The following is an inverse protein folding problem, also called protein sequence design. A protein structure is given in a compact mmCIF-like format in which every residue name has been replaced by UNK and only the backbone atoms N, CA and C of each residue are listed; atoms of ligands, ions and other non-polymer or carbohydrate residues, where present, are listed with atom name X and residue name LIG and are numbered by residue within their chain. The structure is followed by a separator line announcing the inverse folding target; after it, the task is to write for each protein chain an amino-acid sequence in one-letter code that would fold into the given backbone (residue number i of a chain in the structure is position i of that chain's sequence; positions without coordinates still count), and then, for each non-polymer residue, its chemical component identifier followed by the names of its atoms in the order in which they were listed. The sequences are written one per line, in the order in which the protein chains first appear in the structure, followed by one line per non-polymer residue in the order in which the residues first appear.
data_IF_055636160427
#
_entry.id   IF_055636160427
#
_cell.length_a   1.000
_cell.length_b   1.000
_cell.length_c   1.000
_cell.angle_alpha   90.00
_cell.angle_beta   90.00
_cell.angle_gamma   90.00
#
_symmetry.space_group_name_H-M   'P 1'
#
loop_
_entity.id
_entity.type
_entity.pdbx_description
1 polymer ?
#
# COMPACT_ATOMS: atom_id res chain seq x y z
N UNK A 1 5.35 -1.14 -23.75
CA UNK A 1 4.28 -1.06 -22.60
C UNK A 1 3.61 -2.35 -22.40
N UNK A 2 3.64 -3.18 -21.82
CA UNK A 2 2.44 -4.17 -21.41
C UNK A 2 0.91 -4.08 -21.49
N UNK A 3 0.51 -2.98 -20.82
CA UNK A 3 -0.62 -2.47 -20.68
C UNK A 3 -1.27 -1.10 -21.84
N UNK A 4 -2.24 -1.34 -22.57
CA UNK A 4 -2.60 -0.25 -23.38
C UNK A 4 -3.97 -0.09 -23.14
N UNK A 5 -4.55 1.53 -23.61
CA UNK A 5 -5.76 1.51 -23.61
C UNK A 5 -6.64 0.52 -23.78
N UNK A 6 -7.35 -0.03 -23.20
CA UNK A 6 -8.58 -1.23 -23.22
C UNK A 6 -8.13 -2.52 -22.94
N UNK A 7 -6.58 -2.65 -22.09
CA UNK A 7 -6.43 -4.20 -22.01
C UNK A 7 -4.39 -3.76 -21.95
N UNK A 8 -4.32 -5.41 -22.64
CA UNK A 8 -2.82 -5.48 -22.98
C UNK A 8 -2.60 -5.60 -24.17
N UNK A 9 -1.42 -5.61 -24.78
CA UNK A 9 -1.05 -5.67 -26.20
C UNK A 9 -0.76 -6.85 -27.02
N UNK A 10 -1.38 -7.76 -26.16
CA UNK A 10 -1.07 -8.87 -26.94
C UNK A 10 -1.48 -10.18 -25.25
N UNK A 11 -1.73 -11.51 -25.82
CA UNK A 11 -2.13 -12.03 -24.73
C UNK A 11 -1.02 -12.93 -24.21
N UNK A 12 -0.78 -13.78 -23.28
CA UNK A 12 0.19 -14.84 -23.25
C UNK A 12 0.82 -15.65 -23.96
N UNK A 13 1.95 -15.74 -23.96
CA UNK A 13 2.45 -17.29 -24.82
C UNK A 13 2.94 -18.13 -23.75
N UNK A 14 2.37 -19.26 -24.60
CA UNK A 14 2.21 -20.83 -23.81
C UNK A 14 3.92 -21.14 -23.72
N UNK A 15 5.56 -20.01 -24.15
CA UNK A 15 6.12 -20.39 -23.54
C UNK A 15 6.54 -19.41 -21.98
N UNK A 16 5.57 -18.58 -22.41
CA UNK A 16 5.75 -17.46 -21.49
C UNK A 16 5.53 -18.06 -19.69
N UNK A 17 4.35 -18.77 -20.13
CA UNK A 17 3.61 -19.09 -19.14
C UNK A 17 4.55 -20.74 -18.52
N UNK A 18 4.88 -21.64 -19.08
CA UNK A 18 5.64 -22.55 -18.65
C UNK A 18 7.04 -22.28 -18.65
N UNK A 19 7.49 -21.04 -18.84
CA UNK A 19 8.52 -20.16 -18.18
C UNK A 19 8.68 -19.95 -16.38
N UNK A 20 7.45 -19.41 -16.55
CA UNK A 20 6.58 -18.88 -15.48
C UNK A 20 6.47 -20.21 -14.20
N UNK A 21 5.77 -21.33 -14.67
CA UNK A 21 5.23 -22.67 -14.15
C UNK A 21 6.89 -23.30 -13.41
N UNK A 22 7.60 -23.37 -14.38
CA UNK A 22 8.84 -24.18 -13.93
C UNK A 22 9.74 -22.70 -12.79
N UNK A 23 9.18 -21.79 -12.75
CA UNK A 23 10.22 -20.54 -12.20
C UNK A 23 9.54 -20.69 -10.65
N UNK A 24 7.98 -21.09 -10.33
CA UNK A 24 7.32 -20.67 -9.10
C UNK A 24 7.76 -22.07 -8.19
N UNK A 25 8.37 -22.80 -8.02
CA UNK A 25 8.63 -23.47 -6.78
C UNK A 25 10.23 -22.94 -6.45
N UNK A 26 10.68 -22.62 -7.16
CA UNK A 26 12.18 -22.18 -6.93
C UNK A 26 11.95 -20.50 -6.19
N UNK A 27 11.08 -19.72 -6.78
CA UNK A 27 9.95 -18.38 -6.27
C UNK A 27 9.79 -18.55 -4.54
N UNK A 28 8.64 -19.20 -4.50
CA UNK A 28 8.42 -20.41 -3.50
C UNK A 28 9.68 -20.21 -1.90
N UNK A 29 10.13 -21.25 -2.41
CA UNK A 29 10.94 -21.64 -1.80
C UNK A 29 12.02 -20.51 -1.23
N UNK A 30 12.61 -19.11 -2.08
CA UNK A 30 13.13 -17.77 -2.31
C UNK A 30 11.72 -17.32 -0.59
N UNK A 31 10.97 -17.00 -1.06
CA UNK A 31 9.98 -16.40 -0.38
C UNK A 31 10.32 -16.75 0.97
N UNK A 32 9.75 -18.27 1.14
CA UNK A 32 9.74 -18.52 2.70
C UNK A 32 11.19 -18.92 3.22
N UNK A 33 12.49 -18.71 2.62
CA UNK A 33 13.20 -18.30 3.55
C UNK A 33 13.71 -16.71 3.96
N UNK A 34 13.08 -15.87 2.78
CA UNK A 34 13.12 -14.71 3.37
C UNK A 34 12.40 -14.40 4.45
N UNK A 35 10.86 -15.13 4.45
CA UNK A 35 9.73 -14.92 5.86
C UNK A 35 10.51 -15.69 7.07
N UNK A 36 11.28 -16.41 6.91
CA UNK A 36 12.10 -17.29 8.18
C UNK A 36 13.11 -16.42 8.80
N UNK A 37 13.71 -15.82 7.71
CA UNK A 37 15.06 -14.84 7.93
C UNK A 37 14.17 -13.90 9.00
N UNK A 38 13.49 -13.06 8.21
CA UNK A 38 12.64 -12.11 8.92
C UNK A 38 11.96 -12.20 10.26
N UNK A 39 11.36 -13.08 10.32
CA UNK A 39 10.65 -13.55 11.61
C UNK A 39 11.89 -13.41 12.67
N UNK A 40 12.88 -14.35 12.47
CA UNK A 40 14.19 -14.46 13.32
C UNK A 40 14.61 -13.29 13.69
N UNK A 41 14.74 -12.49 12.64
CA UNK A 41 15.21 -10.80 12.80
C UNK A 41 14.13 -10.07 14.26
N UNK A 42 12.77 -10.23 13.52
CA UNK A 42 11.54 -9.85 14.16
C UNK A 42 12.01 -10.15 16.06
N UNK A 43 12.24 -11.23 16.44
CA UNK A 43 12.62 -12.07 17.58
C UNK A 43 13.38 -11.78 18.13
N UNK A 44 14.92 -11.20 17.14
CA UNK A 44 15.95 -10.53 18.15
C UNK A 44 16.24 -9.29 17.55
N UNK A 45 16.85 -8.96 16.73
CA UNK A 45 17.85 -8.04 16.79
C UNK A 45 16.82 -6.99 16.30
N UNK A 46 15.63 -6.86 15.80
CA UNK A 46 14.56 -5.98 15.18
C UNK A 46 13.42 -5.94 16.62
N UNK A 47 14.04 -6.41 17.37
CA UNK A 47 12.43 -6.52 18.34
C UNK A 47 12.10 -5.09 18.67
N UNK A 48 12.76 -4.41 18.87
CA UNK A 48 12.29 -3.05 19.32
C UNK A 48 11.89 -1.78 18.48
N UNK A 49 12.45 -2.16 17.51
CA UNK A 49 11.63 -1.53 16.17
C UNK A 49 10.27 -2.07 15.82
N UNK A 50 10.54 -2.91 15.49
CA UNK A 50 9.17 -3.78 15.44
C UNK A 50 7.88 -3.08 16.27
N UNK A 51 8.21 -2.47 17.53
CA UNK A 51 7.15 -2.36 18.49
C UNK A 51 7.15 -0.79 18.99
N UNK A 52 8.27 0.12 18.49
CA UNK A 52 8.06 1.27 18.45
C UNK A 52 8.51 2.19 17.12
N UNK A 53 9.14 1.43 16.58
CA UNK A 53 9.22 2.43 15.16
C UNK A 53 8.03 3.00 14.47
N UNK A 54 7.91 4.50 14.33
CA UNK A 54 6.76 5.16 13.66
C UNK A 54 5.06 4.17 14.15
N UNK A 55 5.42 4.03 15.49
CA UNK A 55 3.96 3.18 16.22
C UNK A 55 2.84 4.68 16.45
N UNK A 56 1.68 4.95 15.63
CA UNK A 56 0.93 5.75 16.50
C UNK A 56 -0.13 4.93 15.44
N UNK A 57 -1.54 6.04 16.10
CA UNK A 57 -2.92 5.65 15.93
C UNK A 57 -2.98 6.79 14.48
N UNK A 58 -3.95 6.19 13.13
CA UNK A 58 -4.00 6.41 12.22
C UNK A 58 -5.77 6.21 11.40
N UNK A 59 -5.89 6.11 10.62
CA UNK A 59 -6.70 5.45 9.23
C UNK A 59 -5.99 4.72 8.58
N UNK A 60 -6.47 3.06 8.18
CA UNK A 60 -5.65 2.58 7.53
C UNK A 60 -6.85 2.80 5.78
N UNK A 61 -6.06 3.01 4.83
CA UNK A 61 -7.04 2.99 3.85
C UNK A 61 -6.66 1.86 2.80
N UNK A 62 -7.84 1.48 1.96
CA UNK A 62 -7.05 0.48 0.84
C UNK A 62 -8.61 -0.14 -0.01
N UNK A 63 -8.51 -0.67 -1.16
CA UNK A 63 -9.39 -1.61 -1.37
C UNK A 63 -10.07 -2.89 -1.06
N UNK A 64 -11.11 -3.28 -1.37
CA UNK A 64 -11.37 -4.79 -1.00
C UNK A 64 -12.50 -4.82 -1.11
N UNK A 65 -12.69 -6.41 -1.69
CA UNK A 65 -13.15 -6.85 -2.50
C UNK A 65 -15.05 -6.74 -1.37
N UNK A 66 -16.10 -7.52 -1.76
CA UNK A 66 -17.36 -7.12 -1.00
C UNK A 66 -17.24 -8.11 -0.19
N UNK A 67 -16.91 -9.47 -0.42
CA UNK A 67 -16.65 -10.23 0.51
C UNK A 67 -15.67 -9.86 2.08
N UNK A 68 -14.84 -9.19 2.05
CA UNK A 68 -13.29 -8.38 2.73
C UNK A 68 -12.25 -9.18 2.25
N UNK A 69 -12.18 -9.38 0.81
CA UNK A 69 -10.87 -10.27 0.33
C UNK A 69 -10.07 -8.62 -0.05
N UNK A 70 -8.97 -9.39 0.40
CA UNK A 70 -7.52 -8.49 0.09
C UNK A 70 -7.89 -8.32 -1.68
N UNK A 71 -8.15 -6.88 -2.00
CA UNK A 71 -7.83 -6.75 -3.57
C UNK A 71 -7.03 -5.57 -4.09
N UNK A 72 -6.50 -5.82 -5.44
CA UNK A 72 -6.11 -4.64 -5.63
C UNK A 72 -6.36 -3.69 -7.19
N UNK A 73 -7.35 -4.91 -8.06
CA UNK A 73 -7.86 -4.00 -8.98
C UNK A 73 -9.35 -3.17 -8.71
N UNK A 74 -10.07 -4.58 -8.65
CA UNK A 74 -11.64 -4.76 -8.42
C UNK A 74 -12.29 -4.59 -7.41
N UNK A 75 -12.83 -3.57 -6.50
CA UNK A 75 -12.91 -3.64 -4.92
C UNK A 75 -13.68 -1.73 -4.64
N UNK A 76 -14.21 -2.07 -3.07
CA UNK A 76 -14.76 -0.63 -2.81
C UNK A 76 -13.54 0.02 -2.13
N UNK A 77 -13.68 1.31 -1.64
CA UNK A 77 -12.25 2.01 -1.09
C UNK A 77 -12.90 1.58 0.17
N UNK A 78 -12.65 1.19 1.50
CA UNK A 78 -12.55 0.80 3.09
C UNK A 78 -11.77 1.91 3.65
N UNK A 79 -11.83 2.44 5.08
CA UNK A 79 -11.43 2.86 6.14
C UNK A 79 -11.92 2.12 7.05
N UNK A 80 -10.54 1.96 7.87
CA UNK A 80 -10.61 1.31 9.30
C UNK A 80 -9.43 2.12 10.19
N UNK A 81 -9.77 2.40 11.46
CA UNK A 81 -9.51 2.90 12.17
C UNK A 81 -8.42 2.12 13.56
N UNK A 82 -7.54 2.64 14.06
CA UNK A 82 -6.68 2.14 15.19
C UNK A 82 -7.09 1.25 15.77
N UNK A 83 -8.21 0.52 15.86
CA UNK A 83 -9.11 -0.12 17.01
C UNK A 83 -9.86 -1.09 16.07
N UNK A 84 -9.36 -1.43 14.65
CA UNK A 84 -10.72 -1.86 13.50
C UNK A 84 -11.32 -1.78 13.29
N UNK A 85 -11.93 -0.81 13.98
CA UNK A 85 -13.47 -0.76 13.49
C UNK A 85 -13.79 0.25 11.79
N UNK A 86 -14.12 0.02 11.09
CA UNK A 86 -14.77 0.10 10.15
C UNK A 86 -15.09 1.83 9.72
N UNK A 87 -14.63 2.92 9.77
CA UNK A 87 -15.07 4.03 9.85
C UNK A 87 -15.78 4.86 8.02
N UNK A 88 -15.09 4.18 7.26
CA UNK A 88 -16.55 4.10 6.21
C UNK A 88 -15.99 3.20 4.64
N UNK A 89 -16.98 2.40 4.85
CA UNK A 89 -16.60 1.39 3.82
C UNK A 89 -17.68 1.80 2.06
N UNK A 90 -17.69 0.72 0.93
CA UNK A 90 -18.53 0.93 -0.22
C UNK A 90 -18.26 2.21 -1.19
N UNK A 91 -16.66 2.58 -0.86
CA UNK A 91 -16.72 3.99 -1.44
C UNK A 91 -16.25 3.70 -2.57
N UNK A 92 -16.51 4.62 -4.19
CA UNK A 92 -15.99 4.45 -4.99
C UNK A 92 -15.25 5.52 -5.47
N UNK A 93 -14.37 5.34 -6.54
CA UNK A 93 -13.09 6.21 -7.09
C UNK A 93 -13.98 7.70 -7.50
N UNK A 94 -15.07 7.34 -8.65
CA UNK A 94 -15.83 8.66 -9.01
C UNK A 94 -16.22 10.20 -7.92
N UNK A 95 -16.30 9.16 -6.75
CA UNK A 95 -16.23 10.15 -5.50
C UNK A 95 -15.41 10.65 -4.48
N UNK A 96 -14.33 10.02 -4.96
CA UNK A 96 -13.05 10.33 -4.42
C UNK A 96 -13.06 11.56 -3.69
N UNK A 97 -13.02 12.73 -4.49
CA UNK A 97 -13.10 13.85 -4.36
C UNK A 97 -14.11 14.88 -2.96
N UNK A 98 -15.16 13.57 -2.74
CA UNK A 98 -16.31 13.96 -1.32
C UNK A 98 -15.36 13.44 0.02
N UNK A 99 -14.58 12.36 -0.01
CA UNK A 99 -13.81 11.68 1.20
C UNK A 99 -12.45 11.48 1.06
N UNK A 100 -11.62 12.17 0.00
CA UNK A 100 -10.46 12.83 0.40
C UNK A 100 -10.14 14.72 -0.08
N UNK A 101 -9.46 15.08 0.81
CA UNK A 101 -9.08 16.45 0.84
C UNK A 101 -7.45 16.58 0.23
N UNK A 102 -6.53 17.17 0.16
CA UNK A 102 -5.59 17.62 0.10
C UNK A 102 -5.10 19.09 0.47
N UNK A 103 -4.28 18.90 1.75
CA UNK A 103 -3.66 19.91 2.36
C UNK A 103 -2.49 20.53 2.32
N UNK A 104 -2.24 21.62 1.91
CA UNK A 104 -0.98 22.53 1.42
C UNK A 104 -0.18 22.81 3.00
N UNK A 105 1.02 23.16 3.15
CA UNK A 105 1.64 23.39 4.29
C UNK A 105 3.05 24.38 3.82
N UNK A 106 3.03 25.47 4.20
CA UNK A 106 3.75 26.44 3.72
C UNK A 106 5.52 26.01 3.53
N UNK A 107 6.00 24.78 4.54
CA UNK A 107 7.21 24.22 4.52
C UNK A 107 7.02 23.22 3.25
N UNK A 108 6.01 22.64 2.58
CA UNK A 108 6.93 21.73 1.97
C UNK A 108 6.21 22.18 0.39
N UNK A 109 6.23 21.48 -1.08
CA UNK A 109 5.75 21.77 -1.95
C UNK A 109 4.98 20.48 -2.13
N UNK A 110 4.92 19.38 -1.58
CA UNK A 110 4.34 17.94 -1.39
C UNK A 110 2.68 18.36 -0.93
N UNK A 111 1.84 18.04 -1.39
CA UNK A 111 0.20 18.26 -0.74
C UNK A 111 0.43 17.09 0.50
N UNK A 112 -0.61 17.06 1.21
CA UNK A 112 -1.25 16.18 2.19
C UNK A 112 -2.43 15.66 2.34
N UNK A 113 -2.77 14.60 1.93
CA UNK A 113 -3.99 13.97 1.22
C UNK A 113 -4.56 13.33 2.91
N UNK A 114 -5.91 13.59 3.20
CA UNK A 114 -6.24 13.47 4.48
C UNK A 114 -7.87 13.01 4.14
N UNK A 115 -8.52 11.96 5.27
CA UNK A 115 -9.79 11.82 4.70
C UNK A 115 -10.84 13.14 5.50
N UNK A 116 -11.58 13.67 4.81
CA UNK A 116 -11.87 14.73 5.12
C UNK A 116 -13.07 14.90 6.09
N UNK A 117 -14.16 13.74 6.28
CA UNK A 117 -15.10 13.87 7.63
C UNK A 117 -14.55 14.14 8.92
N UNK A 118 -13.24 13.68 9.21
CA UNK A 118 -12.13 14.01 9.90
C UNK A 118 -11.24 14.99 10.16
N UNK A 119 -11.13 15.89 9.17
CA UNK A 119 -10.57 17.00 8.76
C UNK A 119 -8.87 17.09 8.73
N UNK A 120 -8.11 17.87 8.66
CA UNK A 120 -6.98 17.76 8.80
C UNK A 120 -6.26 18.52 9.87
N UNK A 121 -5.31 18.28 10.56
CA UNK A 121 -4.31 16.82 10.47
C UNK A 121 -5.16 15.51 10.96
N UNK A 122 -5.92 15.61 11.54
CA UNK A 122 -6.76 14.24 12.29
C UNK A 122 -7.25 13.05 11.21
N UNK A 123 -8.21 13.32 10.15
CA UNK A 123 -8.31 12.33 8.91
C UNK A 123 -6.78 12.07 8.31
N UNK A 124 -5.68 11.93 9.41
CA UNK A 124 -4.56 11.13 8.26
C UNK A 124 -5.02 9.77 8.43
N UNK A 125 -4.30 9.03 7.04
CA UNK A 125 -4.20 8.08 7.06
C UNK A 125 -3.19 7.31 6.34
N UNK A 126 -3.08 5.95 6.39
CA UNK A 126 -1.72 5.16 5.48
C UNK A 126 -2.27 4.30 4.69
N UNK A 127 -1.89 3.87 3.76
CA UNK A 127 -2.09 3.17 2.50
C UNK A 127 -0.90 2.11 2.37
N UNK A 128 -0.88 1.30 1.38
CA UNK A 128 0.07 0.41 1.12
C UNK A 128 -0.14 -1.09 2.01
N UNK A 129 0.85 -1.76 1.95
CA UNK A 129 1.08 -3.53 2.23
C UNK A 129 0.35 -3.24 3.81
N UNK A 130 0.66 -2.16 4.51
CA UNK A 130 0.32 -2.32 6.04
C UNK A 130 -1.04 -2.44 6.02
N UNK A 131 -1.74 -1.19 5.55
CA UNK A 131 -3.43 -0.59 5.26
C UNK A 131 -4.03 -1.85 4.74
N UNK A 132 -3.36 -2.19 3.85
CA UNK A 132 -4.26 -3.68 2.53
C UNK A 132 -4.56 -4.66 3.99
N UNK A 133 -3.20 -4.75 4.64
CA UNK A 133 -3.25 -5.95 5.71
C UNK A 133 -4.07 -5.75 6.84
N UNK A 134 -4.51 -4.63 7.30
CA UNK A 134 -5.47 -4.14 8.09
C UNK A 134 -6.81 -4.08 7.53
N UNK A 135 -7.00 -3.53 6.24
CA UNK A 135 -8.45 -3.73 6.04
C UNK A 135 -8.64 -4.28 5.75
N UNK A 136 -8.32 -5.55 4.93
CA UNK A 136 -8.96 -6.82 4.35
C UNK A 136 -9.38 -7.62 5.83
N UNK A 137 -9.92 -8.91 5.09
CA UNK A 137 -10.59 -9.78 6.52
C UNK A 137 -9.36 -10.59 5.96
N UNK A 138 -9.54 -11.18 5.01
CA UNK A 138 -8.42 -11.86 4.45
C UNK A 138 -7.60 -11.87 3.37
N UNK A 139 -6.72 -12.92 3.03
CA UNK A 139 -6.31 -12.47 1.21
C UNK A 139 -7.11 -13.73 0.62
N UNK A 140 -7.17 -14.86 0.71
CA UNK A 140 -8.27 -15.52 0.00
C UNK A 140 -7.28 -16.61 -0.82
N UNK A 141 -6.71 -16.94 0.36
CA UNK A 141 -5.39 -18.52 -0.52
C UNK A 141 -4.55 -18.52 0.73
N UNK A 142 -4.59 -20.09 1.05
CA UNK A 142 -4.18 -20.55 2.04
C UNK A 142 -2.84 -20.09 2.44
N UNK A 143 -1.81 -20.22 1.81
CA UNK A 143 -0.36 -19.38 2.65
C UNK A 143 -0.37 -18.26 2.81
N UNK A 144 -0.91 -17.26 2.33
CA UNK A 144 -1.32 -15.79 2.66
C UNK A 144 -1.99 -15.84 3.51
N UNK A 145 -3.08 -16.27 4.16
CA UNK A 145 -4.17 -15.97 5.13
C UNK A 145 -3.10 -16.68 6.45
N UNK A 146 -2.53 -17.85 6.13
CA UNK A 146 -1.55 -18.07 7.62
C UNK A 146 -0.79 -17.30 7.44
N UNK A 147 -0.07 -16.71 7.05
CA UNK A 147 1.16 -15.60 7.30
C UNK A 147 0.54 -14.26 7.76
N UNK A 148 -0.99 -13.93 7.04
CA UNK A 148 -1.28 -12.77 7.72
C UNK A 148 -1.81 -12.74 9.21
N UNK A 149 -2.44 -13.89 9.43
CA UNK A 149 -2.97 -14.31 11.01
C UNK A 149 -1.69 -14.61 11.58
N UNK A 150 -0.36 -14.78 11.23
CA UNK A 150 0.93 -14.87 12.10
C UNK A 150 1.71 -13.40 12.31
N UNK A 151 0.77 -12.80 11.28
CA UNK A 151 1.43 -11.10 10.91
C UNK A 151 0.44 -10.33 12.31
N UNK A 152 -0.59 -10.60 12.37
CA UNK A 152 -1.87 -10.11 13.49
C UNK A 152 -1.48 -10.62 14.88
N UNK A 153 -1.28 -12.04 14.84
CA UNK A 153 -0.65 -12.41 15.64
C UNK A 153 0.88 -11.68 16.56
N UNK A 154 1.67 -11.56 15.96
CA UNK A 154 2.87 -10.93 16.19
C UNK A 154 3.13 -9.52 16.42
N UNK A 155 2.21 -8.92 16.49
CA UNK A 155 2.04 -7.25 15.80
C UNK A 155 1.00 -6.32 15.78
N UNK A 156 -0.40 -7.08 15.91
CA UNK A 156 -1.51 -6.75 16.18
C UNK A 156 -1.72 -5.88 17.84
N UNK A 157 -2.08 -4.92 17.65
CA UNK A 157 -2.70 -4.09 18.75
C UNK A 157 -3.58 -4.50 19.84
N UNK A 158 -3.31 -4.63 21.57
CA UNK A 158 -4.63 -5.06 22.00
C UNK A 158 -5.91 -4.36 21.81
N UNK A 159 -6.04 -3.45 21.44
CA UNK A 159 -7.16 -2.08 21.65
C UNK A 159 -7.81 -2.96 20.20
N UNK A 160 -7.11 -3.39 19.38
CA UNK A 160 -8.09 -3.75 17.91
C UNK A 160 -8.05 -5.41 18.22
N UNK A 161 -8.12 -6.06 19.53
CA UNK A 161 -8.13 -7.12 19.75
C UNK A 161 -7.10 -8.03 19.35
N UNK A 162 -5.90 -7.58 18.21
CA UNK A 162 -4.49 -7.99 17.80
C UNK A 162 -4.64 -7.93 15.90
N UNK A 163 -5.89 -7.65 15.62
CA UNK A 163 -5.95 -7.06 14.43
C UNK A 163 -5.54 -6.31 13.22
N UNK A 164 -4.87 -4.94 14.27
CA UNK A 164 -4.81 -4.09 13.56
C UNK A 164 -3.30 -3.95 13.80
N UNK A 165 -2.58 -3.64 13.21
CA UNK A 165 -0.77 -3.17 13.45
C UNK A 165 -0.37 -1.57 13.16
N UNK A 166 -0.24 -1.23 14.12
CA UNK A 166 0.31 0.31 13.41
C UNK A 166 1.64 0.73 13.70
N UNK A 167 2.78 -0.17 14.09
CA UNK A 167 4.22 0.13 13.44
C UNK A 167 3.91 0.01 12.20
N UNK A 168 5.03 1.36 12.06
CA UNK A 168 5.36 1.45 10.62
C UNK A 168 6.99 0.63 10.37
N UNK A 169 7.18 0.06 10.73
CA UNK A 169 8.45 -1.16 10.89
C UNK A 169 7.29 -2.17 9.80
N UNK A 170 6.39 -2.73 10.76
CA UNK A 170 5.70 -3.68 9.89
C UNK A 170 5.25 -3.73 8.73
N UNK A 171 5.49 -2.38 7.58
CA UNK A 171 5.48 -2.59 6.50
C UNK A 171 6.09 -3.81 5.90
N UNK A 172 7.64 -3.92 6.35
CA UNK A 172 7.99 -4.68 5.32
C UNK A 172 7.71 -6.23 5.61
N UNK A 173 7.06 -6.89 6.94
CA UNK A 173 6.31 -7.75 7.07
C UNK A 173 5.36 -7.75 6.39
N UNK A 174 4.53 -6.71 6.36
CA UNK A 174 3.38 -6.89 5.37
C UNK A 174 3.99 -7.26 3.84
N UNK A 175 4.51 -6.74 3.20
CA UNK A 175 4.78 -6.98 2.36
C UNK A 175 5.73 -8.19 1.38
N UNK A 176 6.21 -8.90 2.83
CA UNK A 176 6.86 -10.41 2.60
C UNK A 176 5.35 -11.13 2.40
N UNK A 177 3.89 -10.89 3.21
CA UNK A 177 3.02 -11.50 3.22
C UNK A 177 2.62 -11.20 1.88
N UNK A 178 2.00 -9.77 1.61
CA UNK A 178 1.82 -9.60 -0.35
C UNK A 178 2.53 -10.68 -0.94
N UNK A 179 3.95 -10.48 -0.99
CA UNK A 179 4.75 -11.51 -2.14
C UNK A 179 4.25 -13.51 -2.22
N UNK A 180 4.00 -13.20 -0.65
CA UNK A 180 2.86 -15.28 -0.75
C UNK A 180 2.00 -14.90 -1.70
N UNK A 181 1.02 -14.36 -1.41
CA UNK A 181 -0.24 -13.79 -1.88
C UNK A 181 -0.16 -13.63 -3.41
N UNK A 182 0.74 -12.82 -4.01
CA UNK A 182 0.72 -12.48 -5.75
C UNK A 182 1.92 -14.05 -5.76
N UNK A 183 2.39 -14.64 -5.57
CA UNK A 183 2.75 -15.81 -5.86
C UNK A 183 1.46 -17.09 -5.92
N UNK A 184 0.89 -17.34 -4.84
CA UNK A 184 -0.36 -18.07 -5.18
C UNK A 184 -0.68 -17.24 -6.06
N UNK A 185 -1.26 -16.23 -6.33
CA UNK A 185 -1.97 -15.50 -7.49
C UNK A 185 -1.83 -16.01 -8.89
N UNK A 186 -0.16 -15.74 -8.98
CA UNK A 186 0.95 -16.17 -10.30
C UNK A 186 0.23 -17.72 -10.48
N UNK A 187 0.51 -18.50 -9.63
CA UNK A 187 0.06 -20.04 -9.91
C UNK A 187 -1.28 -20.44 -10.02
N UNK A 188 -2.52 -19.99 -9.70
CA UNK A 188 -3.86 -19.71 -10.76
C UNK A 188 -4.03 -19.41 -11.59
N UNK A 189 -3.33 -18.24 -11.71
CA UNK A 189 -3.62 -17.54 -12.84
C UNK A 189 -2.79 -18.61 -14.17
N UNK A 190 -1.62 -18.85 -13.92
CA UNK A 190 -0.56 -19.97 -15.06
C UNK A 190 -1.23 -21.22 -15.20
N UNK A 191 -2.27 -21.45 -14.01
CA UNK A 191 -3.06 -22.69 -14.24
C UNK A 191 -4.56 -22.73 -15.44
N UNK A 192 -4.45 -21.60 -15.71
CA UNK A 192 -5.95 -21.54 -16.06
C UNK A 192 -5.66 -21.31 -17.58
N UNK A 193 -6.10 -21.87 -18.83
CA UNK A 193 -5.51 -21.82 -19.60
C UNK A 193 -6.40 -20.48 -20.38
N UNK A 194 -7.56 -19.75 -20.30
CA UNK A 194 -8.09 -18.79 -20.47
C UNK A 194 -7.19 -17.83 -20.69
N UNK A 195 -5.83 -17.00 -19.82
CA UNK A 195 -4.82 -16.74 -20.12
C UNK A 195 -4.39 -16.22 -21.25
N UNK A 196 -4.57 -17.53 -22.58
CA UNK A 196 -3.68 -17.42 -23.78
C UNK A 196 -4.66 -17.41 -24.97
N UNK A 197 -5.83 -16.97 -24.38
CA UNK A 197 -6.83 -17.14 -25.49
C UNK A 197 -7.57 -16.09 -25.26
N UNK A 198 -8.13 -15.58 -26.26
CA UNK A 198 -9.37 -14.47 -26.76
C UNK A 198 -8.84 -13.20 -27.05
N UNK A 199 -9.65 -12.04 -26.27
CA UNK A 199 -9.76 -10.74 -27.00
C UNK A 199 -8.52 -10.00 -25.72
N UNK A 200 -8.03 -9.73 -25.76
CA UNK A 200 -7.31 -9.49 -24.22
C UNK A 200 -7.07 -7.69 -24.28
N UNK A 201 -7.72 -7.03 -25.34
CA UNK A 201 -7.59 -5.28 -25.91
C UNK A 201 -9.34 -5.35 -26.09
N UNK A 202 -9.78 -4.37 -25.55
CA UNK A 202 -11.17 -3.68 -25.94
C UNK A 202 -10.72 -2.54 -26.79
N UNK A 203 -11.95 -2.16 -27.51
CA UNK A 203 -11.15 -1.09 -28.61
C UNK A 203 -12.90 -0.63 -28.25
N UNK A 204 -12.31 0.88 -27.85
CA UNK A 204 -13.64 1.84 -27.76
C UNK A 204 -13.07 3.43 -28.34
N UNK A 205 -14.26 4.04 -28.85
CA UNK A 205 -13.94 5.67 -29.14
C UNK A 205 -14.62 5.96 -27.67
N UNK A 206 -14.16 7.73 -27.83
CA UNK A 206 -14.28 8.19 -26.97
C UNK A 206 -15.65 8.27 -26.21
N UNK A 207 -16.36 7.60 -24.80
CA UNK A 207 -17.40 7.89 -24.44
C UNK A 207 -17.79 8.79 -23.20
N UNK A 208 -16.52 9.15 -22.80
CA UNK A 208 -16.69 10.14 -21.44
C UNK A 208 -15.64 10.81 -21.49
N UNK A 209 -15.70 12.33 -21.72
CA UNK A 209 -14.80 13.38 -21.35
C UNK A 209 -14.17 13.37 -19.81
N UNK A 210 -14.64 12.71 -18.64
CA UNK A 210 -13.87 12.62 -17.35
C UNK A 210 -14.13 11.49 -17.18
N UNK A 211 -13.20 10.49 -16.64
CA UNK A 211 -12.88 9.08 -15.67
C UNK A 211 -12.23 9.61 -14.65
N UNK A 212 -12.39 8.73 -13.30
CA UNK A 212 -11.21 7.81 -12.15
C UNK A 212 -11.35 6.77 -12.41
N UNK A 213 -10.14 6.46 -12.19
CA UNK A 213 -9.80 5.33 -11.64
C UNK A 213 -8.87 4.93 -10.72
N UNK A 214 -8.99 4.13 -10.16
CA UNK A 214 -8.28 3.46 -8.81
C UNK A 214 -7.76 2.04 -9.22
N UNK A 215 -6.58 1.53 -8.25
CA UNK A 215 -5.66 0.55 -7.96
C UNK A 215 -5.24 0.73 -6.95
N UNK A 216 -4.43 -0.60 -6.49
CA UNK A 216 -3.35 -0.93 -5.32
C UNK A 216 -2.26 -0.75 -6.29
N UNK A 217 -1.48 0.70 -6.05
CA UNK A 217 0.10 0.10 -6.43
C UNK A 217 1.03 -0.83 -5.23
N UNK A 218 1.95 -1.22 -5.43
CA UNK A 218 2.86 -1.84 -4.42
C UNK A 218 3.28 -0.79 -3.22
N UNK A 219 3.42 0.67 -3.35
CA UNK A 219 3.12 1.20 -2.23
C UNK A 219 1.67 2.20 -1.62
N UNK A 220 0.42 1.35 -2.37
CA UNK A 220 -0.51 1.69 -1.96
C UNK A 220 -1.67 2.33 -2.37
N UNK A 221 -2.83 2.67 -2.09
CA UNK A 221 -3.87 3.05 -3.48
C UNK A 221 -3.47 4.07 -4.02
N UNK A 222 -3.29 3.88 -5.55
CA UNK A 222 -3.62 5.20 -6.70
C UNK A 222 -4.71 6.07 -6.86
N UNK A 223 -5.00 7.08 -7.12
CA UNK A 223 -6.39 7.53 -7.91
C UNK A 223 -5.55 7.82 -9.22
N UNK A 224 -6.34 8.34 -10.08
CA UNK A 224 -6.21 8.82 -11.18
C UNK A 224 -7.16 9.59 -11.78
N UNK A 225 -7.25 10.96 -12.15
CA UNK A 225 -8.31 11.43 -12.53
C UNK A 225 -8.28 12.56 -13.76
N UNK A 226 -8.69 12.55 -14.49
CA UNK A 226 -8.45 12.72 -16.05
C UNK A 226 -10.05 13.44 -16.71
N UNK A 227 -9.70 14.50 -17.33
CA UNK A 227 -11.09 15.24 -18.11
C UNK A 227 -9.74 15.30 -19.44
N UNK A 228 -10.74 15.11 -20.66
CA UNK A 228 -10.14 15.20 -21.45
C UNK A 228 -11.48 16.10 -22.67
N UNK A 229 -10.86 16.74 -23.75
CA UNK A 229 -11.54 17.47 -24.68
C UNK A 229 -12.06 16.66 -25.93
N UNK A 230 -12.88 16.67 -26.94
CA UNK A 230 -13.25 16.01 -27.71
C UNK A 230 -12.24 15.74 -28.69
N UNK A 231 -11.21 16.17 -28.58
CA UNK A 231 -10.09 15.59 -29.58
C UNK A 231 -9.41 14.49 -29.09
N UNK A 232 -9.62 14.34 -27.08
CA UNK A 232 -8.91 13.51 -26.72
C UNK A 232 -7.25 14.05 -25.76
N UNK A 233 -7.61 15.14 -26.04
CA UNK A 233 -6.45 15.92 -24.95
C UNK A 233 -6.43 15.58 -23.51
N UNK A 234 -5.89 16.04 -22.70
CA UNK A 234 -6.21 16.23 -21.31
C UNK A 234 -6.07 17.65 -21.23
N UNK A 235 -7.28 17.88 -20.90
CA UNK A 235 -7.19 19.29 -20.07
C UNK A 235 -7.33 19.38 -18.72
N UNK A 236 -7.42 18.59 -18.30
CA UNK A 236 -6.83 18.57 -16.61
C UNK A 236 -6.71 17.02 -15.90
N UNK A 237 -5.97 17.10 -15.08
CA UNK A 237 -5.56 16.11 -14.14
C UNK A 237 -5.10 16.13 -12.77
N UNK A 238 -5.53 14.86 -11.97
CA UNK A 238 -5.24 15.18 -10.63
C UNK A 238 -5.17 13.19 -10.70
N UNK A 239 -3.58 13.64 -9.49
CA UNK A 239 -2.96 11.87 -9.55
C UNK A 239 -3.01 12.12 -7.70
N UNK A 240 -3.74 11.53 -7.10
CA UNK A 240 -3.49 10.87 -5.58
C UNK A 240 -2.45 10.10 -5.74
N UNK A 241 -0.97 9.83 -5.75
CA UNK A 241 -0.34 8.67 -6.00
C UNK A 241 0.22 8.15 -4.43
N UNK A 242 0.30 7.15 -4.38
CA UNK A 242 0.31 6.03 -3.08
C UNK A 242 1.15 6.98 -2.06
N UNK A 243 2.67 6.95 -2.43
CA UNK A 243 3.43 7.63 -1.58
C UNK A 243 2.98 8.82 -0.83
N UNK A 244 2.45 9.86 -1.71
CA UNK A 244 2.19 11.36 -1.22
C UNK A 244 1.04 11.28 0.08
N UNK A 245 0.03 9.80 -0.13
CA UNK A 245 -1.13 9.68 0.93
C UNK A 245 -0.55 9.24 2.28
N UNK A 246 1.05 9.33 2.32
CA UNK A 246 1.86 8.61 3.63
C UNK A 246 2.32 9.84 4.54
N UNK A 247 2.44 10.70 3.60
CA UNK A 247 3.41 12.23 3.67
C UNK A 247 3.24 12.34 5.28
N UNK A 248 2.03 12.32 5.51
CA UNK A 248 1.74 12.98 6.81
C UNK A 248 2.05 12.06 8.01
N UNK A 249 1.89 10.58 7.82
CA UNK A 249 2.62 9.72 8.29
C UNK A 249 3.58 9.62 8.77
N UNK A 250 4.62 9.86 7.26
CA UNK A 250 6.08 9.93 7.35
C UNK A 250 6.66 11.18 8.26
N UNK A 251 5.86 12.13 7.96
CA UNK A 251 6.19 13.46 8.80
C UNK A 251 6.15 12.94 10.59
N UNK A 252 4.98 12.70 11.06
CA UNK A 252 5.02 12.00 12.31
C UNK A 252 5.99 11.01 13.07
N UNK A 253 6.46 9.72 11.69
CA UNK A 253 7.14 9.09 12.37
C UNK A 253 8.87 9.80 12.18
N UNK A 254 8.99 10.76 11.51
CA UNK A 254 10.44 11.56 11.75
C UNK A 254 10.62 12.61 12.78
N UNK A 255 9.13 13.19 13.15
CA UNK A 255 8.71 13.58 14.58
C UNK A 255 8.80 12.76 15.50
N UNK A 256 8.21 11.90 15.88
CA UNK A 256 8.58 10.95 16.75
C UNK A 256 10.17 10.61 17.00
N UNK A 257 11.14 10.18 15.95
CA UNK A 257 12.02 10.01 16.22
C UNK A 257 12.62 11.00 17.01
N UNK A 258 12.83 12.37 16.34
CA UNK A 258 13.65 13.78 16.31
C UNK A 258 13.29 13.71 17.83
N UNK A 259 12.18 13.76 18.31
CA UNK A 259 11.79 13.59 19.68
C UNK A 259 12.30 12.68 20.93
N UNK A 260 12.73 11.38 20.21
CA UNK A 260 13.19 10.45 21.50
C UNK A 260 14.95 10.60 21.59
N UNK A 261 15.43 11.57 20.29
CA UNK A 261 17.02 11.42 20.34
C UNK A 261 17.56 12.90 19.98
N UNK A 262 16.49 14.08 19.90
CA UNK A 262 17.36 15.13 20.43
C UNK A 262 16.58 16.08 21.67
N UNK A 263 17.56 16.06 22.41
CA UNK A 263 17.04 17.00 23.60
C UNK A 263 16.68 18.34 23.14
N UNK A 264 15.44 18.66 24.05
CA UNK A 264 14.50 20.23 23.75
C UNK A 264 15.03 20.70 25.02
N UNK A 265 15.67 22.10 24.96
CA UNK A 265 14.85 22.72 23.69
C UNK A 265 16.63 22.91 22.95
N UNK A 266 16.41 23.00 21.81
CA UNK A 266 17.39 22.54 20.53
C UNK A 266 18.04 24.18 20.49
N UNK A 267 19.52 23.98 21.05
CA UNK A 267 20.19 25.37 20.79
C UNK A 267 20.83 25.35 19.44
N UNK A 268 21.13 26.88 18.94
CA UNK A 268 21.98 26.53 17.71
C UNK A 268 23.09 26.01 17.74
N UNK A 269 23.36 25.23 16.27
CA UNK A 269 24.77 24.47 16.68
C UNK A 269 25.17 23.08 17.00
N UNK A 270 23.69 22.69 17.34
CA UNK A 270 23.73 20.87 17.45
C UNK A 270 23.83 20.27 16.65
N UNK A 271 24.95 19.67 16.41
CA UNK A 271 25.00 18.32 15.54
C UNK A 271 23.82 17.03 16.04
N UNK A 272 23.43 16.93 14.74
CA UNK A 272 22.24 15.71 14.72
C UNK A 272 23.37 14.74 14.84
N UNK A 273 22.79 13.84 16.13
CA UNK A 273 24.00 12.59 15.69
C UNK A 273 24.02 11.33 14.87
N UNK A 274 24.96 10.66 14.24
CA UNK A 274 24.93 10.22 13.60
C UNK A 274 23.87 8.02 13.74
N UNK A 275 23.49 8.64 14.63
CA UNK A 275 22.10 7.59 15.26
C UNK A 275 21.08 7.64 14.94
N UNK A 276 20.50 9.01 14.73
CA UNK A 276 19.44 9.16 14.79
C UNK A 276 19.61 10.11 13.05
N UNK A 277 20.45 10.24 12.24
CA UNK A 277 20.38 10.23 11.71
C UNK A 277 20.28 8.72 10.33
N UNK A 278 21.17 7.93 11.00
CA UNK A 278 20.66 6.09 10.76
C UNK A 278 19.44 5.85 11.14
N UNK A 279 18.78 6.43 11.93
CA UNK A 279 17.38 5.96 12.17
C UNK A 279 16.37 6.57 11.44
N UNK A 280 16.74 7.44 10.95
CA UNK A 280 15.91 8.38 9.75
C UNK A 280 16.16 8.13 8.35
N UNK A 281 17.67 7.61 8.37
CA UNK A 281 17.69 6.81 6.78
C UNK A 281 17.16 5.43 6.62
N UNK A 282 17.56 4.61 8.12
CA UNK A 282 16.18 3.49 7.60
C UNK A 282 15.10 3.04 7.94
N UNK A 283 14.31 4.57 7.24
CA UNK A 283 13.12 4.34 6.77
C UNK A 283 12.98 3.38 5.60
N UNK A 284 11.74 2.76 5.15
CA UNK A 284 11.71 1.91 3.41
C UNK A 284 12.15 3.32 2.64
N UNK A 285 13.27 3.28 2.45
CA UNK A 285 13.34 3.88 1.13
C UNK A 285 12.83 3.25 -0.19
N UNK A 286 11.44 3.61 -0.13
CA UNK A 286 11.23 3.30 -1.75
C UNK A 286 12.14 3.75 -2.84
N UNK A 287 12.99 3.20 -3.63
CA UNK A 287 13.63 3.20 -4.49
C UNK A 287 13.13 4.44 -5.31
N UNK A 288 14.23 5.60 -5.57
CA UNK A 288 13.67 6.71 -6.26
C UNK A 288 13.43 5.90 -7.92
N UNK A 289 12.18 5.34 -8.33
CA UNK A 289 11.91 5.23 -9.49
C UNK A 289 12.28 6.46 -10.04
N UNK A 290 13.06 6.51 -11.75
CA UNK A 290 13.11 7.17 -12.57
C UNK A 290 11.89 7.52 -13.28
N UNK A 291 11.01 8.24 -12.99
CA UNK A 291 10.08 8.85 -14.25
C UNK A 291 10.43 8.30 -15.49
#
# INVERSE_FOLDING_TARGET
AWAVPGGVRSPMSVEARDWMKERLPEAKATVAQALVLYKRLLDGALAREQRSFGTFESLFMALVAPDGRWECIEGAIRFVDARGQIVADGLMEDDYASFLGEAVEPWSYLKFPYYKPLGYPEGMYRVGPLARLNVCEHIGTPWADAELAEFRQRSGTRESGGRIVTSSFAFHHARLVEIVACLEAIEQLVADDTLMHGRVRAHADLNANEAVGVSEAPRGTLFHHYRVDNNGLITRVNLIIATGQNNLAMNRTVLQIAREFIPLPVSEGVEIPEPLLNRVRRRPRFPRGRC
#
